data_IF_389546838646
#
_entry.id   IF_389546838646
#
_cell.length_a   1.000
_cell.length_b   1.000
_cell.length_c   1.000
_cell.angle_alpha   90.00
_cell.angle_beta   90.00
_cell.angle_gamma   90.00
#
_symmetry.space_group_name_H-M   'P 1'
#
loop_
_entity.id
_entity.type
_entity.pdbx_description
1 polymer ?
#
# COMPACT_ATOMS: atom_id res chain seq x y z
N UNK A 1 18.06 9.24 11.70
CA UNK A 1 17.40 8.57 10.35
C UNK A 1 16.64 9.90 9.50
N UNK A 2 16.73 9.82 7.86
CA UNK A 2 16.33 10.71 7.56
C UNK A 2 15.02 10.76 7.42
N UNK A 3 14.03 11.87 7.99
CA UNK A 3 12.49 11.93 8.06
C UNK A 3 11.95 11.31 6.81
N UNK A 4 12.39 11.95 5.32
CA UNK A 4 11.61 11.20 4.52
C UNK A 4 12.05 9.46 4.13
N UNK A 5 12.96 8.98 5.14
CA UNK A 5 12.89 7.22 4.90
C UNK A 5 12.55 7.00 5.80
N UNK A 6 11.73 7.27 6.83
CA UNK A 6 11.18 6.98 7.74
C UNK A 6 9.53 6.74 7.32
N UNK A 7 9.32 8.48 7.10
CA UNK A 7 7.94 7.92 6.20
C UNK A 7 7.89 7.28 4.81
N UNK A 8 8.46 6.96 3.96
CA UNK A 8 9.00 6.31 2.93
C UNK A 8 8.43 4.54 3.55
N UNK A 9 9.28 4.29 4.74
CA UNK A 9 8.89 2.55 5.04
C UNK A 9 7.74 2.62 6.02
N UNK A 10 7.43 3.24 6.98
CA UNK A 10 5.84 3.38 7.17
C UNK A 10 4.87 3.12 5.93
N UNK A 11 5.16 4.20 4.77
CA UNK A 11 4.22 4.32 3.52
C UNK A 11 4.11 2.72 3.11
N UNK A 12 5.23 2.25 2.93
CA UNK A 12 5.57 0.99 2.56
C UNK A 12 4.68 -0.29 3.22
N UNK A 13 4.79 0.23 4.74
CA UNK A 13 4.21 -1.14 5.14
C UNK A 13 2.35 -0.50 5.62
N UNK A 14 2.08 0.35 5.30
CA UNK A 14 0.71 0.38 5.25
C UNK A 14 0.05 -0.20 3.68
N UNK A 15 0.85 0.37 2.81
CA UNK A 15 0.51 -0.42 1.26
C UNK A 15 0.72 -1.96 1.28
N UNK A 16 0.96 -2.27 1.98
CA UNK A 16 1.66 -3.72 2.61
C UNK A 16 0.35 -4.38 3.37
N UNK A 17 -0.05 -4.03 4.27
CA UNK A 17 -1.05 -4.18 5.17
C UNK A 17 -2.76 -4.06 4.06
N UNK A 18 -2.68 -2.80 3.07
CA UNK A 18 -3.86 -2.19 2.60
C UNK A 18 -4.36 -3.84 1.71
N UNK A 19 -3.06 -4.28 0.74
CA UNK A 19 -2.83 -5.05 -0.01
C UNK A 19 -3.02 -6.66 0.45
N UNK A 20 -3.02 -6.84 1.55
CA UNK A 20 -3.06 -8.22 2.41
C UNK A 20 -4.70 -7.93 3.01
N UNK A 21 -5.08 -6.78 3.16
CA UNK A 21 -6.62 -6.58 3.05
C UNK A 21 -7.71 -6.81 2.23
N UNK A 22 -6.69 -6.06 1.16
CA UNK A 22 -8.05 -6.51 -0.09
C UNK A 22 -7.77 -8.14 -0.76
N UNK A 23 -6.44 -8.45 0.00
CA UNK A 23 -6.61 -10.30 -0.17
C UNK A 23 -7.57 -10.77 0.28
N UNK A 24 -7.61 -10.28 1.46
CA UNK A 24 -8.54 -11.36 2.52
C UNK A 24 -9.91 -10.69 2.60
N UNK A 25 -10.40 -9.62 2.06
CA UNK A 25 -11.32 -8.96 1.49
C UNK A 25 -12.04 -10.04 0.45
N UNK A 26 -11.30 -10.69 -0.84
CA UNK A 26 -11.25 -11.15 -1.83
C UNK A 26 -11.88 -12.52 -1.77
N UNK A 27 -11.09 -13.15 -0.74
CA UNK A 27 -11.05 -14.77 -0.20
C UNK A 27 -12.96 -14.70 0.30
N UNK A 28 -12.91 -13.28 0.77
CA UNK A 28 -14.46 -13.89 1.78
C UNK A 28 -15.23 -12.99 0.96
N UNK A 29 -15.19 -12.50 0.08
CA UNK A 29 -17.05 -11.85 -0.76
C UNK A 29 -17.49 -12.88 -1.76
N UNK A 30 -18.81 -12.67 -1.59
CA UNK A 30 -19.26 -13.28 -2.26
C UNK A 30 -19.74 -13.02 -3.73
N UNK A 31 -19.02 -12.24 -4.52
CA UNK A 31 -18.94 -11.87 -5.93
C UNK A 31 -20.08 -10.92 -6.39
N UNK A 32 -20.30 -9.98 -5.70
CA UNK A 32 -21.41 -8.74 -5.72
C UNK A 32 -20.80 -7.78 -6.20
N UNK A 33 -21.34 -6.95 -7.35
CA UNK A 33 -20.87 -5.76 -7.67
C UNK A 33 -20.18 -4.67 -6.93
N UNK A 34 -20.66 -4.91 -5.48
CA UNK A 34 -19.98 -3.93 -4.70
C UNK A 34 -19.01 -4.49 -3.96
N UNK A 35 -18.87 -5.48 -4.22
CA UNK A 35 -17.67 -6.57 -3.22
C UNK A 35 -16.42 -6.01 -4.52
N UNK A 36 -16.57 -5.69 -5.80
CA UNK A 36 -16.10 -5.82 -6.98
C UNK A 36 -15.18 -4.75 -6.78
N UNK A 37 -16.02 -3.42 -6.23
CA UNK A 37 -15.49 -1.92 -6.55
C UNK A 37 -14.66 -2.03 -4.91
N UNK A 38 -15.32 -2.16 -4.10
CA UNK A 38 -14.35 -2.53 -2.95
C UNK A 38 -12.92 -3.04 -3.08
N UNK A 39 -12.94 -4.50 -3.59
CA UNK A 39 -11.70 -4.86 -4.08
C UNK A 39 -10.75 -3.79 -4.44
N UNK A 40 -11.61 -3.48 -6.09
CA UNK A 40 -10.62 -2.60 -6.81
C UNK A 40 -9.78 -1.13 -5.85
N UNK A 41 -10.79 -0.65 -5.46
CA UNK A 41 -10.59 0.71 -4.61
C UNK A 41 -9.28 0.34 -3.42
N UNK A 42 -9.40 -0.89 -2.75
CA UNK A 42 -8.24 -1.79 -1.95
C UNK A 42 -7.50 -1.72 -2.50
N UNK A 43 -7.17 -2.62 -3.84
CA UNK A 43 -6.19 -3.04 -4.38
C UNK A 43 -5.02 -2.24 -4.88
N UNK A 44 -6.01 -1.19 -5.69
CA UNK A 44 -5.27 0.29 -6.05
C UNK A 44 -4.59 1.07 -5.12
N UNK A 45 -5.32 1.45 -4.79
CA UNK A 45 -4.84 2.18 -3.16
C UNK A 45 -3.89 1.58 -2.40
N UNK A 46 -3.86 0.19 -2.02
CA UNK A 46 -2.71 -0.19 -1.70
C UNK A 46 -1.43 -0.05 -2.16
N UNK A 47 -1.55 -0.72 -3.71
CA UNK A 47 -0.30 -0.83 -4.81
C UNK A 47 0.09 1.01 -4.99
N UNK A 48 -0.46 1.93 -4.94
CA UNK A 48 -0.47 3.19 -4.71
C UNK A 48 0.78 3.36 -3.75
N UNK A 49 0.42 3.19 -2.22
CA UNK A 49 0.63 3.47 -1.47
C UNK A 49 2.10 2.25 -1.37
N UNK A 50 2.01 1.52 -2.21
CA UNK A 50 3.39 0.53 -1.34
C UNK A 50 4.08 0.96 -2.77
N UNK A 51 4.50 1.41 -4.21
CA UNK A 51 5.36 1.69 -4.71
C UNK A 51 5.47 3.32 -4.41
N UNK A 52 4.64 4.30 -4.03
CA UNK A 52 5.43 5.74 -3.29
C UNK A 52 6.31 5.35 -2.14
N UNK A 53 5.80 4.53 -1.33
CA UNK A 53 6.78 4.36 0.04
C UNK A 53 8.25 4.09 -0.55
N UNK A 54 8.21 2.88 -1.85
CA UNK A 54 9.26 2.12 -2.04
C UNK A 54 10.21 3.39 -2.75
N UNK A 55 9.32 4.28 -3.68
CA UNK A 55 10.26 5.21 -4.05
C UNK A 55 10.66 6.35 -3.25
N UNK A 56 9.88 6.86 -2.09
CA UNK A 56 10.40 7.43 -0.83
C UNK A 56 11.76 7.17 -0.83
N UNK A 57 11.69 5.90 -0.10
CA UNK A 57 12.97 5.10 0.53
C UNK A 57 13.95 5.12 -0.54
N UNK A 58 13.73 5.00 -1.78
CA UNK A 58 15.02 4.11 -2.97
C UNK A 58 15.69 5.99 -2.73
N UNK A 59 14.90 6.76 -3.15
CA UNK A 59 15.21 8.57 -3.46
C UNK A 59 15.95 9.38 -2.08
N UNK A 60 15.95 8.29 -0.85
CA UNK A 60 16.50 9.49 -0.10
C UNK A 60 17.97 8.92 -0.16
N UNK A 61 18.91 9.87 -0.49
CA UNK A 61 20.28 9.85 0.13
C UNK A 61 20.03 10.13 1.53
N UNK A 62 20.78 9.08 2.50
CA UNK A 62 21.59 9.90 3.73
C UNK A 62 22.65 11.44 2.61
N UNK A 63 21.58 12.50 3.40
CA UNK A 63 22.45 13.72 3.46
C UNK A 63 22.97 13.66 4.61
N UNK A 64 24.47 13.88 4.69
CA UNK A 64 25.40 13.29 5.91
C UNK A 64 26.13 15.10 5.41
#
# INVERSE_FOLDING_TARGET
MNVKRTFGTILTVLGIIALIYAAYMFMNTGGGTRDVKMLAVYGILGLIFFISGIGLVKRTKDES
#
